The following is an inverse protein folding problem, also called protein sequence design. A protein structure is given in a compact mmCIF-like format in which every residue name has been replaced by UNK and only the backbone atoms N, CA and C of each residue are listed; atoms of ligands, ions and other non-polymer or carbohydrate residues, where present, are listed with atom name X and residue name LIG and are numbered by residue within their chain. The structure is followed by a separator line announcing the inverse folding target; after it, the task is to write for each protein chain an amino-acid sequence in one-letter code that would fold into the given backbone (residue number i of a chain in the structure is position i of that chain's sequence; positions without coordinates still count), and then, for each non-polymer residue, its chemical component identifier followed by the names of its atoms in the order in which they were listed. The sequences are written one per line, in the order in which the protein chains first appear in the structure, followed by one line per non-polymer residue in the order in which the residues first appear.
data_IF_965907089079
#
_entry.id   IF_965907089079
#
_cell.length_a   1.000
_cell.length_b   1.000
_cell.length_c   1.000
_cell.angle_alpha   90.00
_cell.angle_beta   90.00
_cell.angle_gamma   90.00
#
_symmetry.space_group_name_H-M   'P 1'
#
loop_
_entity.id
_entity.type
_entity.pdbx_description
1 polymer ?
#
# COMPACT_ATOMS: atom_id res chain seq x y z
N UNK A 1 42.58 -5.63 -59.16
CA UNK A 1 44.22 -6.19 -58.23
C UNK A 1 43.44 -4.97 -56.51
N UNK A 2 43.57 -3.97 -57.04
CA UNK A 2 43.42 -2.73 -56.02
C UNK A 2 42.41 -3.06 -55.02
N UNK A 3 41.28 -3.36 -55.76
CA UNK A 3 39.66 -3.66 -55.00
C UNK A 3 39.73 -4.71 -54.13
N UNK A 4 40.67 -5.80 -53.76
CA UNK A 4 40.81 -7.16 -53.32
C UNK A 4 41.75 -6.57 -51.61
N UNK A 5 42.67 -5.47 -52.22
CA UNK A 5 43.64 -4.67 -51.30
C UNK A 5 42.80 -3.75 -49.94
N UNK A 6 41.73 -3.24 -50.80
CA UNK A 6 40.70 -2.35 -49.93
C UNK A 6 40.00 -3.17 -48.81
N UNK A 7 39.70 -3.97 -49.27
CA UNK A 7 39.14 -5.07 -48.77
C UNK A 7 39.16 -6.12 -47.65
N UNK A 8 40.68 -6.05 -47.61
CA UNK A 8 41.71 -6.70 -46.88
C UNK A 8 41.91 -6.01 -45.51
N UNK A 9 42.23 -4.88 -45.94
CA UNK A 9 42.60 -3.62 -45.35
C UNK A 9 41.24 -2.78 -44.27
N UNK A 10 40.06 -3.13 -44.93
CA UNK A 10 39.09 -3.01 -44.16
C UNK A 10 38.82 -3.66 -43.25
N UNK A 11 38.96 -4.97 -43.53
CA UNK A 11 38.66 -6.02 -42.63
C UNK A 11 39.65 -6.37 -41.78
N UNK A 12 40.52 -5.33 -41.75
CA UNK A 12 41.94 -5.30 -40.78
C UNK A 12 41.73 -4.55 -39.86
N UNK A 13 41.25 -3.20 -40.53
CA UNK A 13 40.21 -2.17 -39.36
C UNK A 13 39.23 -2.72 -38.01
N UNK A 14 38.08 -3.42 -39.08
CA UNK A 14 37.17 -3.54 -38.34
C UNK A 14 37.53 -5.10 -37.22
N UNK A 15 38.29 -5.78 -37.82
CA UNK A 15 38.54 -6.47 -36.70
C UNK A 15 39.98 -6.53 -35.79
N UNK A 16 40.52 -5.50 -35.84
CA UNK A 16 41.76 -4.73 -34.57
C UNK A 16 40.87 -5.05 -33.28
N UNK A 17 41.65 -4.94 -32.42
CA UNK A 17 41.33 -5.14 -31.11
C UNK A 17 40.45 -3.87 -30.74
N UNK A 18 41.22 -2.74 -31.06
CA UNK A 18 40.62 -1.33 -30.41
C UNK A 18 39.12 -0.81 -31.26
N UNK A 19 38.75 -1.39 -32.35
CA UNK A 19 37.50 -1.90 -33.19
C UNK A 19 36.41 -2.09 -32.57
N UNK A 20 36.92 -3.82 -31.59
CA UNK A 20 35.70 -5.05 -31.05
C UNK A 20 35.74 -4.08 -29.85
N UNK A 21 37.05 -3.05 -29.10
CA UNK A 21 36.62 -2.48 -27.81
C UNK A 21 35.38 -1.46 -28.17
N UNK A 22 35.57 -0.70 -28.72
CA UNK A 22 34.53 0.48 -28.83
C UNK A 22 33.39 -0.20 -29.47
N UNK A 23 33.13 -1.43 -29.82
CA UNK A 23 32.36 -2.17 -30.22
C UNK A 23 31.16 -2.60 -29.21
N UNK A 24 31.87 -3.00 -28.26
CA UNK A 24 31.72 -3.47 -26.66
C UNK A 24 30.97 -2.60 -25.91
N UNK A 25 31.93 -1.26 -26.38
CA UNK A 25 31.47 -0.18 -25.38
C UNK A 25 30.38 0.00 -25.88
N UNK A 26 29.47 0.37 -26.81
CA UNK A 26 28.75 0.96 -27.71
C UNK A 26 27.41 -0.26 -27.61
N UNK A 27 27.77 -1.47 -27.59
CA UNK A 27 26.88 -2.69 -26.83
C UNK A 27 26.41 -3.09 -25.77
N UNK A 28 27.36 -2.33 -25.03
CA UNK A 28 26.77 -2.32 -23.09
C UNK A 28 25.89 -0.77 -23.20
N UNK A 29 26.72 0.08 -23.61
CA UNK A 29 25.69 1.66 -23.43
C UNK A 29 24.20 1.12 -24.09
N UNK A 30 23.94 0.49 -25.33
CA UNK A 30 22.58 0.15 -25.63
C UNK A 30 21.72 -0.87 -24.89
N UNK A 31 22.55 -1.67 -24.41
CA UNK A 31 22.07 -2.71 -23.44
C UNK A 31 21.17 -2.00 -21.98
N UNK A 32 22.13 -1.02 -21.80
CA UNK A 32 21.74 -0.57 -20.36
C UNK A 32 20.74 0.36 -20.50
N UNK A 33 20.70 0.84 -21.60
CA UNK A 33 19.30 1.56 -22.32
C UNK A 33 18.44 0.92 -22.56
N UNK A 34 18.61 0.30 -22.87
CA UNK A 34 17.10 -0.84 -23.04
C UNK A 34 16.03 -1.50 -22.01
N UNK A 35 17.51 -1.92 -21.20
CA UNK A 35 16.76 -2.66 -19.73
C UNK A 35 16.50 -0.89 -19.20
N UNK A 36 16.50 -0.08 -18.97
CA UNK A 36 16.49 1.29 -18.39
C UNK A 36 14.68 1.46 -19.18
N UNK A 37 14.77 1.50 -20.64
CA UNK A 37 13.17 1.47 -21.05
C UNK A 37 12.39 0.50 -20.72
N UNK A 38 12.68 -0.77 -20.72
CA UNK A 38 11.95 -1.80 -20.15
C UNK A 38 11.48 -1.57 -18.41
N UNK A 39 12.75 -0.95 -17.75
CA UNK A 39 11.94 -0.50 -16.22
C UNK A 39 10.98 0.51 -16.31
N UNK A 40 11.22 1.42 -17.05
CA UNK A 40 10.17 2.33 -17.19
C UNK A 40 8.69 2.15 -17.35
N UNK A 41 8.78 1.15 -18.35
CA UNK A 41 7.38 0.91 -18.37
C UNK A 41 6.33 -0.10 -17.70
N UNK A 42 7.15 -0.99 -16.68
CA UNK A 42 6.42 -1.65 -15.69
C UNK A 42 6.72 -0.64 -14.48
N UNK A 43 7.36 0.50 -14.59
CA UNK A 43 6.73 1.60 -13.43
C UNK A 43 5.30 2.39 -13.83
N UNK A 44 5.37 3.07 -14.87
CA UNK A 44 3.97 3.85 -15.40
C UNK A 44 3.11 3.24 -15.48
N UNK A 45 3.01 1.76 -15.71
CA UNK A 45 2.07 1.36 -15.54
C UNK A 45 1.15 0.74 -14.17
N UNK A 46 2.39 0.45 -13.19
CA UNK A 46 1.91 0.44 -11.38
C UNK A 46 1.33 1.78 -10.97
N UNK A 47 2.38 2.99 -11.45
CA UNK A 47 1.56 4.28 -11.31
C UNK A 47 0.16 4.56 -11.68
N UNK A 48 -0.52 4.30 -12.50
CA UNK A 48 -1.32 4.75 -13.27
C UNK A 48 -2.36 3.83 -12.65
N UNK A 49 -2.20 2.45 -12.01
CA UNK A 49 -3.34 1.61 -11.56
C UNK A 49 -3.60 2.41 -10.34
N UNK A 50 -2.58 2.88 -9.28
CA UNK A 50 -2.37 4.06 -7.73
C UNK A 50 -2.71 4.69 -7.89
N UNK A 51 -2.40 5.56 -9.30
CA UNK A 51 -3.69 7.12 -9.34
C UNK A 51 -5.23 6.75 -9.75
N UNK A 52 -5.72 5.77 -10.59
CA UNK A 52 -6.95 5.75 -10.35
C UNK A 52 -7.38 5.19 -8.91
N UNK A 53 -7.18 4.67 -8.23
CA UNK A 53 -7.30 4.08 -6.92
C UNK A 53 -7.52 5.01 -6.31
N UNK A 54 -6.64 6.06 -6.18
CA UNK A 54 -6.49 7.33 -5.49
C UNK A 54 -8.00 8.27 -5.88
N UNK A 55 -7.99 8.42 -7.04
CA UNK A 55 -9.10 9.23 -7.52
C UNK A 55 -10.08 8.63 -7.36
N UNK A 56 -10.46 7.46 -7.26
CA UNK A 56 -12.03 6.68 -7.17
C UNK A 56 -11.76 6.58 -5.43
N UNK A 57 -10.67 6.78 -4.58
CA UNK A 57 -11.06 6.78 -2.85
C UNK A 57 -11.56 8.47 -2.85
N UNK A 58 -10.68 9.32 -3.28
CA UNK A 58 -11.39 10.74 -3.16
C UNK A 58 -12.83 11.01 -3.81
N UNK A 59 -13.24 10.24 -4.93
CA UNK A 59 -14.32 11.03 -4.95
C UNK A 59 -15.96 10.27 -4.05
N UNK A 60 -15.32 8.89 -3.82
CA UNK A 60 -16.26 8.42 -2.70
C UNK A 60 -16.18 9.01 -1.14
N UNK A 61 -15.33 9.82 -0.86
CA UNK A 61 -14.46 10.38 0.03
C UNK A 61 -15.55 12.22 -0.19
N UNK A 62 -15.77 12.67 -1.55
CA UNK A 62 -16.09 14.10 -1.53
C UNK A 62 -17.66 13.55 -1.61
N UNK A 63 -18.40 12.62 -1.92
CA UNK A 63 -19.52 12.42 -1.96
C UNK A 63 -19.74 12.14 -0.50
N UNK A 64 -19.22 11.08 0.30
CA UNK A 64 -19.75 11.39 2.05
C UNK A 64 -19.76 12.44 2.30
N UNK A 65 -18.15 13.35 2.48
CA UNK A 65 -18.41 14.91 2.88
C UNK A 65 -19.38 15.56 2.29
N UNK A 66 -19.77 15.85 1.03
CA UNK A 66 -20.82 16.73 0.50
C UNK A 66 -22.06 16.08 1.59
N UNK A 67 -22.98 14.67 1.83
CA UNK A 67 -23.87 14.11 2.21
C UNK A 67 -23.80 14.84 3.76
N UNK A 68 -21.90 14.48 4.12
CA UNK A 68 -22.43 15.04 5.77
C UNK A 68 -22.59 16.56 5.72
N UNK A 69 -22.04 17.31 4.93
CA UNK A 69 -22.73 18.67 5.30
C UNK A 69 -24.13 18.64 4.89
N UNK A 70 -24.40 18.12 3.96
CA UNK A 70 -26.02 18.46 3.61
C UNK A 70 -26.91 18.23 4.46
N UNK A 71 -26.43 17.31 5.48
CA UNK A 71 -26.82 16.87 6.70
C UNK A 71 -26.88 17.94 8.43
N UNK A 72 -25.52 18.71 7.88
CA UNK A 72 -25.18 19.06 8.66
C UNK A 72 -25.91 20.83 8.68
N UNK A 73 -26.32 20.76 7.54
CA UNK A 73 -27.49 22.26 7.15
C UNK A 73 -28.89 21.71 7.82
N UNK A 74 -29.52 20.66 8.37
CA UNK A 74 -30.71 20.42 8.71
C UNK A 74 -30.68 20.91 9.95
N UNK A 75 -32.07 21.63 10.56
CA UNK A 75 -32.45 21.28 11.85
C UNK A 75 -32.08 19.89 12.77
N UNK A 76 -32.40 19.18 11.90
CA UNK A 76 -31.90 17.79 13.07
C UNK A 76 -30.50 17.38 12.72
N UNK A 77 -30.08 17.57 11.99
CA UNK A 77 -28.96 17.36 11.52
C UNK A 77 -27.64 18.16 12.98
N UNK A 78 -28.24 19.58 12.98
CA UNK A 78 -27.10 20.28 14.07
C UNK A 78 -27.57 19.63 15.53
N UNK A 79 -28.94 19.51 15.78
CA UNK A 79 -29.39 19.07 17.14
C UNK A 79 -28.48 17.75 17.08
N UNK A 80 -28.47 16.80 16.71
CA UNK A 80 -27.68 15.52 16.55
C UNK A 80 -26.27 15.59 16.57
N UNK A 81 -25.54 16.67 15.92
CA UNK A 81 -24.63 16.38 16.05
C UNK A 81 -23.95 16.75 17.44
N UNK A 82 -24.39 18.11 17.87
CA UNK A 82 -24.28 19.19 18.80
C UNK A 82 -24.51 17.99 20.03
N UNK A 83 -25.92 17.28 20.40
CA UNK A 83 -26.35 15.88 21.18
C UNK A 83 -24.80 14.78 20.89
N UNK A 84 -24.62 14.79 20.06
CA UNK A 84 -23.37 13.25 19.90
C UNK A 84 -21.95 14.47 20.65
N UNK A 85 -22.08 15.32 19.88
CA UNK A 85 -20.56 16.22 20.89
C UNK A 85 -20.16 16.83 21.75
N UNK A 86 -21.47 17.38 22.51
CA UNK A 86 -21.04 17.90 23.72
C UNK A 86 -21.88 16.93 24.91
N UNK A 87 -22.49 15.89 24.63
CA UNK A 87 -23.58 14.80 25.05
C UNK A 87 -24.47 16.08 26.22
N UNK A 88 -25.20 16.89 25.49
CA UNK A 88 -26.75 17.82 25.54
C UNK A 88 -27.62 17.13 25.17
N UNK A 89 -28.44 17.06 26.24
CA UNK A 89 -30.21 16.58 25.98
C UNK A 89 -30.74 17.94 25.98
N UNK A 90 -32.19 17.60 25.33
CA UNK A 90 -32.75 18.48 25.65
C UNK A 90 -34.02 18.89 27.15
N UNK A 91 -34.23 20.07 27.52
CA UNK A 91 -34.54 20.00 28.93
C UNK A 91 -36.03 19.02 28.92
N UNK A 92 -35.76 18.07 29.87
CA UNK A 92 -37.19 16.97 30.46
C UNK A 92 -36.74 15.89 29.61
N UNK A 93 -35.30 15.17 28.61
CA UNK A 93 -34.64 13.93 28.79
C UNK A 93 -33.59 13.33 29.42
N UNK A 94 -34.26 12.23 30.08
CA UNK A 94 -32.80 11.83 31.03
C UNK A 94 -32.02 10.86 30.53
N UNK A 95 -30.93 10.72 30.80
CA UNK A 95 -29.76 9.99 30.45
C UNK A 95 -29.61 8.73 31.36
N UNK A 96 -29.31 7.75 31.15
CA UNK A 96 -28.94 6.82 32.16
C UNK A 96 -26.92 6.30 31.89
N UNK A 97 -26.98 7.01 32.45
CA UNK A 97 -25.06 6.46 32.14
C UNK A 97 -25.10 5.14 33.43
N UNK A 98 -25.11 4.28 32.52
CA UNK A 98 -24.33 2.65 33.44
C UNK A 98 -23.14 3.19 33.72
N UNK A 99 -23.00 3.15 34.97
CA UNK A 99 -21.38 3.14 35.00
C UNK A 99 -21.26 1.45 35.92
N UNK A 100 -20.49 0.89 35.08
CA UNK A 100 -19.78 -0.65 35.77
C UNK A 100 -18.67 -0.36 36.75
N UNK A 101 -19.47 -0.87 37.75
CA UNK A 101 -18.76 -1.11 39.45
C UNK A 101 -17.84 -2.03 38.85
N UNK A 102 -16.52 -1.57 39.17
CA UNK A 102 -15.38 -2.65 38.96
C UNK A 102 -15.62 -3.59 39.78
N UNK A 103 -16.39 -3.91 40.90
CA UNK A 103 -16.80 -5.01 41.49
C UNK A 103 -17.54 -6.14 41.34
N UNK A 104 -18.21 -6.01 40.33
CA UNK A 104 -19.84 -6.53 39.91
C UNK A 104 -19.08 -7.45 38.74
N UNK A 105 -17.91 -7.60 37.99
CA UNK A 105 -17.50 -8.50 37.11
C UNK A 105 -17.43 -10.21 38.09
N UNK A 106 -17.99 -10.66 38.53
CA UNK A 106 -18.01 -12.08 38.70
C UNK A 106 -18.47 -12.70 37.36
N UNK A 107 -17.52 -12.53 36.04
CA UNK A 107 -18.10 -13.64 35.25
C UNK A 107 -16.98 -15.19 35.62
N UNK A 108 -17.47 -16.21 35.71
CA UNK A 108 -16.75 -17.24 35.21
C UNK A 108 -16.30 -17.09 34.17
N UNK A 109 -14.80 -16.62 34.42
CA UNK A 109 -14.22 -17.01 32.94
C UNK A 109 -13.55 -18.56 33.54
N UNK A 110 -14.08 -19.03 32.55
CA UNK A 110 -13.61 -20.74 32.42
C UNK A 110 -12.55 -20.38 31.88
N UNK A 111 -10.99 -19.84 32.62
CA UNK A 111 -9.76 -19.71 32.19
C UNK A 111 -9.02 -21.10 31.96
N UNK A 112 -9.32 -21.13 30.57
CA UNK A 112 -9.23 -22.41 29.58
C UNK A 112 -7.78 -22.17 29.46
N UNK A 113 -6.54 -22.86 30.51
CA UNK A 113 -5.43 -22.58 30.69
C UNK A 113 -4.47 -22.25 29.35
N UNK A 114 -4.02 -21.14 29.45
CA UNK A 114 -3.23 -20.77 28.25
C UNK A 114 -2.56 -21.81 27.22
N UNK A 115 -2.92 -21.89 25.70
CA UNK A 115 -2.16 -22.39 24.84
C UNK A 115 -0.71 -23.04 25.28
N UNK A 116 -0.31 -22.64 25.49
CA UNK A 116 1.53 -23.31 25.76
C UNK A 116 1.21 -24.07 26.92
N UNK A 117 0.36 -23.82 28.31
CA UNK A 117 0.61 -24.26 29.12
C UNK A 117 -0.01 -26.12 29.29
N UNK A 118 -1.32 -26.02 28.23
CA UNK A 118 -1.34 -27.24 27.75
C UNK A 118 -0.26 -27.86 26.64
N UNK A 119 0.35 -27.30 26.16
CA UNK A 119 1.44 -27.91 25.44
C UNK A 119 2.56 -28.51 26.54
N UNK A 120 3.56 -27.65 27.26
CA UNK A 120 4.06 -28.40 27.90
C UNK A 120 3.62 -29.41 28.99
N UNK A 121 2.42 -29.62 29.40
CA UNK A 121 2.19 -30.63 30.47
C UNK A 121 2.01 -31.82 29.02
N UNK A 122 1.88 -31.79 27.85
CA UNK A 122 1.85 -32.80 26.91
C UNK A 122 3.58 -33.40 26.67
N UNK A 123 4.47 -32.77 26.84
CA UNK A 123 5.77 -32.94 26.99
C UNK A 123 6.59 -33.43 28.02
N UNK A 124 6.04 -33.00 29.55
CA UNK A 124 6.49 -33.74 30.16
C UNK A 124 6.16 -34.96 31.07
N UNK A 125 4.63 -35.12 30.46
CA UNK A 125 4.07 -36.50 30.64
C UNK A 125 4.50 -37.47 29.62
N UNK A 126 5.47 -37.17 29.07
CA UNK A 126 6.06 -38.63 28.07
C UNK A 126 7.63 -38.69 28.88
N UNK A 127 7.35 -39.75 30.21
CA UNK A 127 8.59 -40.24 30.43
C UNK A 127 7.93 -41.79 31.42
#
# INVERSE_FOLDING_TARGET
MRELQRKQRIKRAVYSLPSIIILSIIAFILTKGALGVMGKERESSGRSKDLGKKAAALVLREQELREGIARLETEEGIKGEIKEKFNVTQAGEYVAVVVDDPGAASSTDNQALPWYKRLWSAIMRSK
#
